data_IF_786765681853
#
_entry.id   IF_786765681853
#
_cell.length_a   1.000
_cell.length_b   1.000
_cell.length_c   1.000
_cell.angle_alpha   90.00
_cell.angle_beta   90.00
_cell.angle_gamma   90.00
#
_symmetry.space_group_name_H-M   'P 1'
#
loop_
_entity.id
_entity.type
_entity.pdbx_description
1 polymer ?
#
# COMPACT_ATOMS: atom_id res chain seq x y z
N UNK A 1 16.38 -7.00 -20.94
CA UNK A 1 17.07 -7.64 -20.06
C UNK A 1 17.84 -7.72 -20.29
N UNK A 2 19.49 -8.32 -19.65
CA UNK A 2 20.48 -8.84 -20.21
C UNK A 2 20.65 -9.77 -19.27
N UNK A 3 21.28 -11.15 -19.16
CA UNK A 3 21.52 -12.17 -17.91
C UNK A 3 22.10 -11.70 -16.89
N UNK A 4 23.07 -10.41 -16.70
CA UNK A 4 23.36 -9.86 -15.95
C UNK A 4 22.34 -9.34 -14.67
N UNK A 5 21.61 -8.39 -15.60
CA UNK A 5 20.23 -7.88 -15.17
C UNK A 5 19.35 -8.79 -14.31
N UNK A 6 18.89 -9.34 -15.34
CA UNK A 6 18.20 -10.53 -14.38
C UNK A 6 19.22 -11.30 -13.18
N UNK A 7 20.22 -11.56 -13.27
CA UNK A 7 20.68 -12.03 -11.94
C UNK A 7 20.54 -10.65 -11.01
N UNK A 8 20.93 -9.52 -10.99
CA UNK A 8 20.84 -8.33 -10.04
C UNK A 8 19.33 -8.39 -9.59
N UNK A 9 18.48 -8.36 -10.23
CA UNK A 9 17.38 -8.23 -10.20
C UNK A 9 17.09 -9.68 -9.30
N UNK A 10 16.98 -10.68 -9.57
CA UNK A 10 16.51 -11.83 -8.59
C UNK A 10 17.96 -12.11 -7.45
N UNK A 11 18.83 -11.59 -7.43
CA UNK A 11 19.78 -12.20 -6.26
C UNK A 11 19.63 -10.91 -5.22
N UNK A 12 19.59 -9.40 -5.99
CA UNK A 12 19.91 -8.23 -4.92
C UNK A 12 18.36 -7.61 -4.73
N UNK A 13 17.81 -7.12 -6.13
CA UNK A 13 16.55 -6.20 -5.51
C UNK A 13 15.55 -6.95 -4.87
N UNK A 14 14.91 -8.30 -5.49
CA UNK A 14 14.17 -8.79 -4.91
C UNK A 14 13.89 -9.55 -3.21
N UNK A 15 14.81 -10.16 -3.41
CA UNK A 15 15.32 -10.08 -1.61
C UNK A 15 15.28 -9.06 -0.78
N UNK A 16 16.16 -7.34 -1.38
CA UNK A 16 15.60 -6.36 -0.30
C UNK A 16 14.48 -6.04 -0.13
N UNK A 17 14.03 -5.71 -1.29
CA UNK A 17 12.37 -5.31 -1.38
C UNK A 17 11.47 -6.04 -0.57
N UNK A 18 11.83 -7.99 -0.50
CA UNK A 18 10.96 -8.73 0.16
C UNK A 18 11.15 -8.59 1.61
N UNK A 19 12.86 -8.41 2.14
CA UNK A 19 12.95 -8.34 3.57
C UNK A 19 12.62 -6.60 3.99
N UNK A 20 12.81 -5.69 3.62
CA UNK A 20 11.92 -4.47 3.83
C UNK A 20 10.56 -4.19 3.89
N UNK A 21 10.21 -4.79 2.66
CA UNK A 21 8.78 -4.72 2.73
C UNK A 21 7.78 -5.78 4.04
N UNK A 22 8.46 -7.03 3.74
CA UNK A 22 8.19 -7.53 5.59
C UNK A 22 8.33 -6.71 7.13
N UNK A 23 9.42 -5.94 6.94
CA UNK A 23 9.75 -5.15 8.64
C UNK A 23 8.67 -4.08 7.96
N UNK A 24 8.39 -3.31 7.14
CA UNK A 24 7.36 -1.81 7.47
C UNK A 24 5.84 -2.13 7.53
N UNK A 25 5.72 -3.47 7.25
CA UNK A 25 4.50 -3.88 7.60
C UNK A 25 4.29 -5.22 8.57
N UNK A 26 5.33 -5.59 8.98
CA UNK A 26 5.33 -5.43 10.38
C UNK A 26 5.38 -4.53 11.76
N UNK A 27 6.04 -3.16 10.92
CA UNK A 27 5.91 -2.15 11.82
C UNK A 27 4.86 -1.21 11.58
N UNK A 28 4.06 -1.60 10.69
CA UNK A 28 2.88 -1.01 10.12
C UNK A 28 1.65 -1.50 11.31
N UNK A 29 1.54 -2.97 12.09
CA UNK A 29 0.96 -3.18 12.81
C UNK A 29 0.64 -2.30 14.13
N UNK A 30 1.61 -2.15 14.80
CA UNK A 30 1.64 -0.77 16.23
C UNK A 30 0.92 0.42 15.91
N UNK A 31 1.34 1.16 14.42
CA UNK A 31 1.20 1.88 13.93
C UNK A 31 -0.02 1.64 13.87
N UNK A 32 -1.18 0.97 13.68
CA UNK A 32 -2.72 1.37 13.43
C UNK A 32 -3.41 1.50 14.45
N UNK A 33 -2.55 0.76 15.49
CA UNK A 33 -3.07 1.16 17.22
C UNK A 33 -3.15 2.91 17.41
N UNK A 34 -1.55 3.55 17.11
CA UNK A 34 -2.07 4.62 17.66
C UNK A 34 -3.12 5.47 17.82
N UNK A 35 -3.95 5.89 16.81
CA UNK A 35 -5.55 6.54 16.71
C UNK A 35 -6.22 6.22 18.12
N UNK A 36 -6.26 4.85 18.20
CA UNK A 36 -7.24 4.06 19.34
C UNK A 36 -6.30 4.12 20.56
N UNK A 37 -5.14 4.20 20.90
CA UNK A 37 -4.54 4.43 22.17
C UNK A 37 -4.86 5.85 22.32
N UNK A 38 -4.51 6.92 21.18
CA UNK A 38 -4.72 8.27 21.24
C UNK A 38 -6.04 8.46 22.16
N UNK A 39 -7.04 8.30 21.69
CA UNK A 39 -8.39 8.16 22.04
C UNK A 39 -8.74 7.68 23.43
N UNK A 40 -8.02 6.18 23.95
CA UNK A 40 -7.82 5.84 25.24
C UNK A 40 -7.30 6.94 26.23
N UNK A 41 -6.03 7.62 25.90
CA UNK A 41 -5.55 8.56 26.85
C UNK A 41 -6.08 9.70 26.86
N UNK A 42 -6.65 10.70 25.77
CA UNK A 42 -6.93 12.02 25.84
C UNK A 42 -8.74 12.16 25.87
N UNK A 43 -9.49 10.63 25.70
CA UNK A 43 -11.07 10.84 26.15
C UNK A 43 -11.38 9.76 26.91
N UNK A 44 -10.48 9.21 27.33
CA UNK A 44 -10.89 7.72 28.48
C UNK A 44 -11.86 7.05 27.50
N UNK A 45 -11.88 6.43 26.68
CA UNK A 45 -13.23 6.08 25.95
C UNK A 45 -12.61 4.74 25.94
N UNK A 46 -13.05 4.16 26.47
CA UNK A 46 -13.17 2.16 26.68
C UNK A 46 -14.19 1.78 25.54
N UNK A 47 -13.70 1.30 24.74
CA UNK A 47 -14.99 0.61 23.93
C UNK A 47 -15.09 -1.22 24.58
N UNK A 48 -16.76 -1.39 24.90
CA UNK A 48 -16.90 -2.23 24.77
C UNK A 48 -16.37 -3.93 24.61
N UNK A 49 -16.09 -4.48 24.79
CA UNK A 49 -15.84 -6.12 24.23
C UNK A 49 -16.66 -6.24 23.40
N UNK A 50 -17.80 -6.47 23.43
CA UNK A 50 -19.17 -6.61 22.71
C UNK A 50 -19.19 -5.65 21.76
N UNK A 51 -19.13 -4.71 21.84
CA UNK A 51 -19.21 -3.69 20.49
C UNK A 51 -17.74 -3.61 19.81
N UNK A 52 -16.84 -4.11 20.24
CA UNK A 52 -15.21 -4.29 19.42
C UNK A 52 -15.35 -5.42 18.70
N UNK A 53 -16.26 -6.87 19.15
CA UNK A 53 -16.33 -8.21 18.53
C UNK A 53 -17.33 -7.60 17.59
N UNK A 54 -18.40 -7.00 17.82
CA UNK A 54 -19.51 -7.09 16.56
C UNK A 54 -19.04 -5.97 15.91
N UNK A 55 -18.12 -4.73 15.47
CA UNK A 55 -17.21 -3.68 14.64
C UNK A 55 -16.74 -4.82 14.07
N UNK A 56 -15.86 -5.44 14.65
CA UNK A 56 -15.06 -6.34 13.76
C UNK A 56 -15.80 -7.71 12.85
N UNK A 57 -16.31 -8.34 13.27
CA UNK A 57 -17.50 -9.14 12.59
C UNK A 57 -17.85 -8.47 11.23
N UNK A 58 -18.62 -7.22 11.60
CA UNK A 58 -19.83 -6.56 10.61
C UNK A 58 -18.13 -6.24 9.50
N UNK A 59 -17.11 -5.25 9.88
CA UNK A 59 -16.38 -5.07 9.05
C UNK A 59 -16.02 -6.04 8.08
N UNK A 60 -15.04 -7.23 9.15
CA UNK A 60 -14.40 -8.45 8.60
C UNK A 60 -15.76 -8.83 7.13
N UNK A 61 -17.01 -9.39 7.67
CA UNK A 61 -18.06 -9.46 6.63
C UNK A 61 -18.22 -9.05 5.51
N UNK A 62 -18.23 -7.46 5.13
CA UNK A 62 -18.35 -6.99 4.42
C UNK A 62 -16.90 -6.67 3.34
N UNK A 63 -16.02 -6.76 4.00
CA UNK A 63 -14.56 -6.56 3.20
C UNK A 63 -14.08 -7.91 2.74
N UNK A 64 -14.41 -8.61 3.25
CA UNK A 64 -13.45 -10.30 3.34
C UNK A 64 -13.36 -10.66 1.41
N UNK A 65 -14.30 -10.18 0.63
CA UNK A 65 -14.64 -10.64 -0.67
C UNK A 65 -13.33 -9.83 -1.35
N UNK A 66 -13.29 -8.50 -1.23
CA UNK A 66 -11.93 -7.80 -1.40
C UNK A 66 -10.57 -8.21 -0.98
N UNK A 67 -10.33 -8.82 0.12
CA UNK A 67 -9.06 -9.47 0.67
C UNK A 67 -8.79 -10.74 -0.35
N UNK A 68 -9.30 -11.24 -1.02
CA UNK A 68 -9.39 -11.92 -1.81
C UNK A 68 -9.12 -11.25 -3.23
N UNK A 69 -10.18 -11.23 -3.52
CA UNK A 69 -10.13 -10.24 -4.69
C UNK A 69 -9.03 -9.15 -5.54
N UNK A 70 -8.53 -8.90 -4.21
CA UNK A 70 -7.74 -7.34 -4.37
C UNK A 70 -6.05 -8.23 -5.13
N UNK A 71 -5.48 -9.26 -4.05
CA UNK A 71 -4.65 -9.42 -4.36
C UNK A 71 -4.41 -10.35 -6.01
N UNK A 72 -5.11 -10.79 -6.29
CA UNK A 72 -5.35 -11.33 -7.73
C UNK A 72 -5.75 -10.53 -8.53
N UNK A 73 -6.56 -9.52 -8.48
CA UNK A 73 -6.43 -8.46 -9.70
C UNK A 73 -5.46 -7.47 -9.93
N UNK A 74 -5.09 -7.27 -8.53
CA UNK A 74 -3.70 -6.77 -8.37
C UNK A 74 -2.23 -7.49 -8.51
N UNK A 75 -2.01 -8.09 -8.41
CA UNK A 75 -1.21 -8.87 -8.29
C UNK A 75 -0.22 -8.78 -9.90
N UNK A 76 -0.97 -8.74 -11.21
CA UNK A 76 -0.38 -8.92 -12.45
C UNK A 76 0.30 -7.82 -12.75
N UNK A 77 -0.08 -6.26 -12.38
CA UNK A 77 0.16 -4.76 -12.38
C UNK A 77 1.13 -4.45 -11.69
N UNK A 78 0.96 -5.03 -10.56
CA UNK A 78 1.58 -4.15 -8.84
C UNK A 78 2.75 -5.07 -8.45
N UNK A 79 2.78 -6.51 -8.76
CA UNK A 79 3.96 -7.37 -8.44
C UNK A 79 4.48 -7.10 -6.87
N UNK A 80 5.14 -7.56 -6.36
CA UNK A 80 5.80 -7.75 -4.95
C UNK A 80 6.17 -6.75 -4.79
N UNK A 81 6.74 -5.68 -5.13
CA UNK A 81 6.98 -4.25 -4.77
C UNK A 81 6.19 -3.77 -4.69
N UNK A 82 4.96 -3.28 -5.90
CA UNK A 82 4.16 -2.33 -5.56
C UNK A 82 3.03 -3.14 -4.71
N UNK A 83 2.58 -4.22 -4.79
CA UNK A 83 1.37 -4.77 -3.41
C UNK A 83 1.94 -4.23 -2.03
N UNK A 84 3.26 -4.19 -1.64
CA UNK A 84 3.76 -3.51 -0.44
C UNK A 84 3.52 -2.48 0.24
N UNK A 85 4.45 -1.84 -1.37
CA UNK A 85 3.84 -0.14 -1.05
C UNK A 85 2.43 0.08 -0.71
N UNK A 86 1.22 -0.82 -1.69
CA UNK A 86 -0.23 0.16 -2.28
C UNK A 86 -0.76 -0.55 -0.88
N UNK A 87 -0.65 -1.30 -0.28
CA UNK A 87 -1.43 -1.66 0.95
C UNK A 87 -0.47 -1.09 2.18
N UNK A 88 0.59 -0.39 2.53
CA UNK A 88 0.69 0.24 3.59
C UNK A 88 -0.04 1.78 2.78
N UNK A 89 0.45 2.08 1.88
CA UNK A 89 -0.07 3.56 1.57
C UNK A 89 -1.74 3.60 1.50
N UNK A 90 -2.44 2.65 1.14
CA UNK A 90 -3.70 2.24 0.63
C UNK A 90 -3.75 3.30 -0.55
N UNK A 91 -5.19 2.95 -1.05
CA UNK A 91 -6.00 3.82 -2.51
C UNK A 91 -5.76 3.42 -3.80
N UNK A 92 -4.94 1.37 -3.40
CA UNK A 92 -4.95 0.64 -4.49
C UNK A 92 -5.61 1.17 -5.74
N UNK A 93 -7.02 0.74 -5.28
CA UNK A 93 -7.49 0.88 -6.91
C UNK A 93 -7.38 1.90 -7.59
N UNK A 94 -7.82 2.86 -7.22
CA UNK A 94 -8.10 4.30 -7.69
C UNK A 94 -6.88 5.01 -8.02
N UNK A 95 -5.54 5.18 -7.46
CA UNK A 95 -4.77 5.81 -7.33
C UNK A 95 -3.22 5.02 -7.96
N UNK A 96 -3.00 3.76 -6.96
CA UNK A 96 -1.69 3.03 -7.71
C UNK A 96 -1.76 2.22 -8.69
N UNK A 97 -3.23 1.86 -9.27
CA UNK A 97 -2.72 0.81 -10.33
C UNK A 97 -3.18 1.85 -10.83
N UNK A 98 -4.23 2.58 -11.29
CA UNK A 98 -3.91 3.62 -12.68
C UNK A 98 -2.74 4.22 -12.87
N UNK A 99 -1.75 4.73 -11.60
CA UNK A 99 -0.78 5.35 -11.73
C UNK A 99 0.19 4.05 -12.35
N UNK A 100 0.15 3.39 -11.59
CA UNK A 100 1.26 1.67 -12.26
C UNK A 100 1.30 2.06 -13.67
N UNK A 101 -0.38 1.39 -14.15
CA UNK A 101 -0.91 0.99 -15.48
C UNK A 101 -0.28 2.02 -16.50
N UNK A 102 -0.63 3.47 -16.09
CA UNK A 102 -0.58 4.74 -16.84
C UNK A 102 1.43 4.76 -16.82
N UNK A 103 2.47 4.67 -16.11
CA UNK A 103 3.47 4.36 -16.35
C UNK A 103 4.18 3.47 -17.68
N UNK A 104 3.46 2.24 -17.23
CA UNK A 104 3.90 0.89 -18.25
C UNK A 104 3.42 1.02 -19.66
N UNK A 105 2.23 2.20 -19.77
CA UNK A 105 1.59 2.56 -21.06
C UNK A 105 2.93 3.41 -21.50
N UNK A 106 3.27 4.89 -20.86
CA UNK A 106 3.70 5.65 -20.97
C UNK A 106 4.91 5.51 -21.79
N UNK A 107 5.61 3.90 -21.06
CA UNK A 107 6.84 3.39 -21.54
C UNK A 107 7.82 2.19 -22.37
N UNK A 108 6.06 2.06 -23.04
CA UNK A 108 5.54 0.80 -23.67
C UNK A 108 6.08 -0.48 -23.04
N UNK A 109 6.07 -1.06 -21.84
CA UNK A 109 6.35 -2.02 -20.83
C UNK A 109 5.47 -2.54 -20.43
N UNK A 110 5.55 -4.17 -21.05
CA UNK A 110 4.75 -5.20 -20.57
C UNK A 110 4.07 -4.85 -19.36
N UNK A 111 2.85 -4.98 -18.35
CA UNK A 111 2.83 -5.85 -17.23
C UNK A 111 3.17 -7.00 -16.90
N UNK A 112 3.96 -7.29 -15.81
CA UNK A 112 4.55 -8.56 -15.51
C UNK A 112 5.47 -9.16 -15.61
N UNK A 113 6.47 -8.04 -16.59
CA UNK A 113 7.99 -8.51 -17.09
C UNK A 113 8.70 -7.69 -15.83
N UNK A 114 9.47 -7.98 -15.77
CA UNK A 114 11.31 -7.79 -14.36
C UNK A 114 11.06 -6.12 -14.61
N UNK A 115 11.20 -5.30 -15.59
CA UNK A 115 11.37 -3.83 -16.30
C UNK A 115 9.96 -3.82 -16.10
N UNK A 116 8.99 -4.36 -16.15
CA UNK A 116 7.29 -3.69 -15.43
C UNK A 116 7.25 -3.61 -14.11
N UNK A 117 7.83 -4.40 -13.63
CA UNK A 117 8.31 -4.43 -11.93
C UNK A 117 8.96 -3.44 -11.41
N UNK A 118 9.19 -2.69 -11.84
CA UNK A 118 10.58 -1.54 -11.38
C UNK A 118 9.77 -0.57 -11.84
N UNK A 119 8.82 0.06 -13.83
CA UNK A 119 8.75 0.93 -13.73
C UNK A 119 7.70 0.92 -12.62
N UNK A 120 5.85 0.01 -12.34
CA UNK A 120 5.61 0.02 -11.76
C UNK A 120 5.63 0.49 -10.18
N UNK A 121 6.71 -0.08 -9.56
CA UNK A 121 7.22 0.40 -8.28
C UNK A 121 7.77 1.76 -8.34
N UNK A 122 8.43 2.52 -9.37
CA UNK A 122 8.25 3.80 -9.48
C UNK A 122 7.23 4.78 -9.43
N UNK A 123 6.46 4.36 -10.20
CA UNK A 123 4.84 5.17 -10.47
C UNK A 123 4.28 5.36 -8.88
N UNK A 124 4.27 4.18 -8.72
CA UNK A 124 3.56 3.75 -7.18
C UNK A 124 4.42 4.79 -5.98
N UNK A 125 5.34 5.03 -6.06
CA UNK A 125 6.11 5.47 -5.03
C UNK A 125 5.74 6.94 -5.22
N UNK A 126 6.68 7.54 -6.65
CA UNK A 126 5.86 8.51 -6.84
C UNK A 126 4.52 8.96 -6.30
N UNK A 127 3.54 8.69 -6.60
CA UNK A 127 1.73 8.65 -6.68
C UNK A 127 1.83 8.77 -4.84
N UNK A 128 2.72 8.19 -4.25
CA UNK A 128 2.58 8.07 -2.93
C UNK A 128 2.99 9.74 -1.97
N UNK A 129 4.30 9.65 -2.28
CA UNK A 129 4.87 11.30 -2.48
C UNK A 129 3.54 12.51 -2.69
N UNK A 130 2.87 12.09 -4.08
CA UNK A 130 2.23 13.23 -4.39
C UNK A 130 0.74 13.40 -3.65
N UNK A 131 0.26 12.23 -3.11
CA UNK A 131 -0.73 11.85 -2.13
C UNK A 131 -0.48 12.49 -1.02
N UNK A 132 0.64 11.91 -0.75
CA UNK A 132 0.91 12.76 0.88
C UNK A 132 1.43 14.31 1.16
N UNK A 133 1.36 14.42 -0.26
CA UNK A 133 1.64 16.21 -0.39
C UNK A 133 0.40 17.04 -0.30
N UNK A 134 -0.70 16.84 -1.09
CA UNK A 134 -2.17 16.88 -1.46
C UNK A 134 -2.26 16.89 -0.18
N UNK A 135 -2.58 15.50 0.94
CA UNK A 135 -2.92 15.39 2.06
C UNK A 135 -2.51 16.15 3.24
N UNK A 136 -1.66 16.50 2.80
CA UNK A 136 -0.58 17.78 4.05
C UNK A 136 -1.63 18.87 3.50
N UNK A 137 -1.46 19.19 2.19
CA UNK A 137 -1.37 20.47 1.97
C UNK A 137 -2.93 21.09 2.47
N UNK A 138 -4.19 20.26 1.98
CA UNK A 138 -5.41 20.19 2.56
C UNK A 138 -5.55 20.17 4.25
N UNK A 139 -4.72 19.09 4.90
CA UNK A 139 -5.10 19.04 6.30
C UNK A 139 -4.80 21.04 6.91
N UNK A 140 -3.57 21.49 6.11
CA UNK A 140 -3.07 22.91 6.46
C UNK A 140 -4.08 23.38 6.50
N UNK A 141 -4.94 23.61 4.89
CA UNK A 141 -5.41 24.53 4.47
C UNK A 141 -6.73 24.26 5.60
N UNK A 142 -7.02 23.21 6.00
CA UNK A 142 -8.19 23.23 6.36
C UNK A 142 -8.51 23.90 7.35
N UNK A 143 -7.29 24.27 8.68
CA UNK A 143 -6.82 25.16 9.82
C UNK A 143 -7.52 26.82 9.31
N UNK A 144 -7.94 26.99 8.59
CA UNK A 144 -7.63 28.12 7.68
C UNK A 144 -9.53 28.79 7.69
N UNK A 145 -10.26 27.30 7.36
CA UNK A 145 -11.47 27.50 7.00
C UNK A 145 -12.16 27.74 8.46
#
# INVERSE_FOLDING_TARGET
MTDMERDVFHKEYMPYIIKWGKLTCWLSIPLIFIPAIALYIFYQAVPSVGGVITGFIALFSSMVAWYVVDPITLYPILHIPGMYMTYIAGNSKEIRAPAATAALSATDVEAGTEHGTIISAIAISVSIFISLAVMTLVALAGNFI
#
